data_IF_127942735229
#
_entry.id   IF_127942735229
#
_cell.length_a   1.000
_cell.length_b   1.000
_cell.length_c   1.000
_cell.angle_alpha   90.00
_cell.angle_beta   90.00
_cell.angle_gamma   90.00
#
_symmetry.space_group_name_H-M   'P 1'
#
loop_
_entity.id
_entity.type
_entity.pdbx_description
1 polymer ?
#
# COMPACT_ATOMS: atom_id res chain seq x y z
N UNK A 1 -7.89 -62.26 13.05
CA UNK A 1 -8.15 -60.88 13.65
C UNK A 1 -6.82 -60.36 13.79
N UNK A 2 -6.43 -58.60 12.35
CA UNK A 2 -5.25 -58.41 12.72
C UNK A 2 -5.53 -56.80 12.99
N UNK A 3 -4.75 -56.72 14.03
CA UNK A 3 -4.91 -55.10 14.52
C UNK A 3 -4.43 -54.82 13.63
N UNK A 4 -4.75 -53.42 13.56
CA UNK A 4 -3.64 -52.29 12.35
C UNK A 4 -3.17 -51.19 13.28
N UNK A 5 -1.97 -51.15 13.20
CA UNK A 5 -1.41 -50.04 14.46
C UNK A 5 -1.42 -49.34 13.83
N UNK A 6 -2.13 -47.60 13.60
CA UNK A 6 -1.80 -46.29 13.51
C UNK A 6 -0.99 -45.94 13.55
N UNK A 7 -0.04 -45.00 13.28
CA UNK A 7 1.19 -44.90 13.76
C UNK A 7 0.82 -43.18 13.26
N UNK A 8 0.57 -42.35 13.84
CA UNK A 8 0.54 -41.18 14.36
C UNK A 8 2.04 -40.12 13.65
N UNK A 9 1.41 -40.03 12.86
CA UNK A 9 2.78 -38.92 12.41
C UNK A 9 2.86 -37.34 13.17
N UNK A 10 3.39 -37.09 14.19
CA UNK A 10 3.47 -36.30 14.92
C UNK A 10 4.25 -35.14 14.11
N UNK A 11 3.78 -34.26 13.22
CA UNK A 11 4.75 -33.24 12.75
C UNK A 11 4.88 -31.79 13.46
N UNK A 12 6.19 -32.11 14.12
CA UNK A 12 6.69 -31.12 15.03
C UNK A 12 7.02 -29.88 14.30
N UNK A 13 6.50 -28.71 13.72
CA UNK A 13 6.49 -27.55 13.21
C UNK A 13 7.11 -26.80 14.32
N UNK A 14 8.34 -27.26 14.42
CA UNK A 14 9.73 -26.59 14.84
C UNK A 14 9.82 -24.81 14.39
N UNK A 15 9.12 -23.83 15.32
CA UNK A 15 9.32 -22.69 14.91
C UNK A 15 10.68 -22.13 15.00
N UNK A 16 11.33 -22.08 13.83
CA UNK A 16 12.95 -21.74 13.81
C UNK A 16 12.97 -20.12 14.95
N UNK A 17 13.26 -20.44 16.03
CA UNK A 17 13.60 -19.18 17.10
C UNK A 17 15.13 -18.60 16.35
N UNK A 18 15.16 -17.93 15.19
CA UNK A 18 16.26 -17.26 14.74
C UNK A 18 16.63 -16.39 15.89
N UNK A 19 18.20 -16.63 16.99
CA UNK A 19 19.07 -16.28 17.58
C UNK A 19 19.22 -14.87 17.22
N UNK A 20 18.54 -13.55 16.88
CA UNK A 20 19.38 -12.72 16.55
C UNK A 20 19.97 -12.00 18.48
N UNK A 21 21.09 -11.67 17.70
CA UNK A 21 21.94 -11.57 18.79
C UNK A 21 21.01 -9.87 19.68
N UNK A 22 20.13 -9.74 20.63
CA UNK A 22 20.22 -9.39 21.68
C UNK A 22 20.04 -8.17 21.91
N UNK A 23 19.37 -7.15 21.25
CA UNK A 23 18.14 -6.39 21.49
C UNK A 23 17.28 -6.66 22.34
N UNK A 24 17.35 -6.16 23.46
CA UNK A 24 16.48 -6.90 24.49
C UNK A 24 15.07 -6.11 23.70
N UNK A 25 13.91 -7.00 23.94
CA UNK A 25 12.34 -6.42 23.30
C UNK A 25 11.97 -5.76 24.66
N UNK A 26 11.81 -4.18 24.39
CA UNK A 26 11.38 -3.88 25.59
C UNK A 26 10.19 -3.52 25.93
N UNK A 27 8.87 -4.01 24.81
CA UNK A 27 7.97 -4.25 24.82
C UNK A 27 7.24 -4.95 26.24
N UNK A 28 8.42 -6.45 25.82
CA UNK A 28 7.64 -7.38 26.58
C UNK A 28 7.91 -7.32 28.06
N UNK A 29 8.77 -6.75 28.28
CA UNK A 29 9.65 -6.73 29.79
C UNK A 29 9.37 -5.63 30.68
N UNK A 30 8.31 -4.75 30.00
CA UNK A 30 8.40 -3.19 30.75
C UNK A 30 7.02 -4.16 31.59
N UNK A 31 6.62 -2.89 32.78
CA UNK A 31 5.65 -2.51 33.56
C UNK A 31 4.56 -2.05 33.30
N UNK A 32 3.59 -2.12 31.96
CA UNK A 32 2.86 -1.30 31.14
C UNK A 32 1.57 -0.70 32.63
N UNK A 33 1.82 0.45 33.17
CA UNK A 33 0.92 1.07 33.96
C UNK A 33 -0.59 2.19 33.15
N UNK A 34 -1.76 1.66 33.18
CA UNK A 34 -2.95 2.64 32.41
C UNK A 34 -3.01 4.17 33.20
N UNK A 35 -2.77 4.66 32.32
CA UNK A 35 -2.60 6.44 32.84
C UNK A 35 -4.32 7.11 32.54
N UNK A 36 -5.48 6.55 33.28
CA UNK A 36 -6.48 7.05 33.41
C UNK A 36 -6.89 9.07 33.36
N UNK A 37 -5.84 9.20 33.64
CA UNK A 37 -5.85 10.51 34.42
C UNK A 37 -4.96 11.44 33.14
N UNK A 38 -4.34 10.75 31.99
CA UNK A 38 -3.95 11.63 31.01
C UNK A 38 -4.72 11.98 29.48
N UNK A 39 -5.63 11.57 30.24
CA UNK A 39 -7.36 11.77 28.82
C UNK A 39 -8.38 12.41 29.65
N UNK A 40 -9.16 12.91 28.47
CA UNK A 40 -10.32 13.40 28.75
C UNK A 40 -11.16 12.52 28.68
N UNK A 41 -11.22 11.19 28.21
CA UNK A 41 -12.23 10.42 27.60
C UNK A 41 -11.47 8.83 27.54
N UNK A 42 -11.04 8.75 29.30
CA UNK A 42 -10.30 7.50 29.44
C UNK A 42 -11.44 5.93 29.22
N UNK A 43 -10.80 5.08 28.83
CA UNK A 43 -11.66 4.18 28.63
C UNK A 43 -11.60 3.28 30.44
N UNK A 44 -13.12 2.71 30.31
CA UNK A 44 -12.93 1.69 31.68
C UNK A 44 -13.20 0.31 32.01
N UNK A 45 -12.85 -0.15 30.02
CA UNK A 45 -12.58 -1.31 29.88
C UNK A 45 -11.81 -1.64 29.03
N UNK A 46 -10.48 -1.73 29.52
CA UNK A 46 -9.13 -1.62 28.69
C UNK A 46 -8.02 -3.29 29.29
N UNK A 47 -7.25 -3.54 28.78
CA UNK A 47 -6.71 -4.81 28.87
C UNK A 47 -4.92 -4.33 28.30
N UNK A 48 -3.84 -4.87 28.76
CA UNK A 48 -2.70 -5.28 28.34
C UNK A 48 -2.18 -6.71 29.32
N UNK A 49 -2.26 -7.28 27.48
CA UNK A 49 -1.94 -8.89 27.98
C UNK A 49 -0.81 -9.33 26.97
N UNK A 50 0.36 -9.96 27.97
CA UNK A 50 1.20 -10.70 27.20
C UNK A 50 0.88 -11.53 26.19
N UNK A 51 1.33 -11.91 25.06
CA UNK A 51 1.20 -13.24 24.96
C UNK A 51 2.40 -13.49 24.11
N UNK A 52 2.93 -14.89 23.24
CA UNK A 52 3.63 -15.55 23.21
C UNK A 52 4.61 -14.48 21.62
N UNK A 53 5.81 -13.42 22.10
CA UNK A 53 6.39 -12.86 20.96
C UNK A 53 5.30 -11.68 20.72
N UNK A 54 4.02 -11.77 21.50
CA UNK A 54 3.66 -9.57 21.19
C UNK A 54 3.19 -9.49 22.76
N UNK A 55 3.01 -8.35 23.08
CA UNK A 55 2.17 -7.16 23.69
C UNK A 55 0.56 -6.67 23.32
N UNK A 56 -0.37 -7.02 23.48
CA UNK A 56 -1.26 -6.27 23.53
C UNK A 56 -2.05 -5.30 24.12
N UNK A 57 -2.44 -4.42 23.65
CA UNK A 57 -3.24 -2.88 24.88
C UNK A 57 -4.80 -3.26 23.82
N UNK A 58 -5.73 -3.54 25.03
CA UNK A 58 -7.17 -3.45 24.27
C UNK A 58 -7.71 -2.46 24.60
N UNK A 59 -8.94 -1.64 24.05
CA UNK A 59 -9.80 -0.77 24.49
C UNK A 59 -11.00 -1.64 23.89
N UNK A 60 -12.36 -1.88 24.54
CA UNK A 60 -13.20 -2.62 24.74
C UNK A 60 -14.61 -1.42 24.37
N UNK A 61 -14.34 -0.54 24.37
CA UNK A 61 -15.19 0.52 24.29
C UNK A 61 -14.90 1.60 22.88
N UNK A 62 -15.97 1.78 22.15
CA UNK A 62 -15.90 2.43 20.83
C UNK A 62 -16.15 3.83 21.24
N UNK A 63 -14.78 4.97 20.66
CA UNK A 63 -15.10 6.40 21.15
C UNK A 63 -13.95 6.60 22.27
N UNK A 64 -13.53 5.75 22.75
CA UNK A 64 -12.70 6.01 23.71
C UNK A 64 -11.38 5.52 24.14
N UNK A 65 -10.43 6.70 24.30
CA UNK A 65 -8.82 6.25 24.34
C UNK A 65 -8.37 5.50 25.39
N UNK A 66 -7.06 5.28 25.31
CA UNK A 66 -6.30 4.82 26.66
C UNK A 66 -5.19 5.53 26.48
N UNK A 67 -4.23 5.47 27.30
CA UNK A 67 -2.80 5.59 27.42
C UNK A 67 -2.32 5.23 28.72
N UNK A 68 -1.30 4.09 28.03
CA UNK A 68 0.09 3.74 28.74
C UNK A 68 1.20 3.94 28.96
N UNK A 69 1.70 3.47 30.14
CA UNK A 69 3.16 4.08 30.66
C UNK A 69 4.28 3.10 30.96
N UNK A 70 5.25 2.93 30.68
CA UNK A 70 6.15 2.07 31.26
C UNK A 70 7.65 2.96 31.72
N UNK A 71 8.35 2.85 32.77
CA UNK A 71 9.62 3.03 33.23
C UNK A 71 10.79 1.95 32.44
N UNK A 72 11.29 2.67 31.69
CA UNK A 72 12.57 1.50 31.69
C UNK A 72 13.47 1.07 32.63
N UNK A 73 13.59 -0.03 33.14
CA UNK A 73 14.83 -0.70 33.93
C UNK A 73 16.22 0.30 34.05
N UNK A 74 16.80 0.46 32.77
CA UNK A 74 17.88 1.45 33.12
C UNK A 74 17.59 2.51 31.79
N UNK A 75 17.75 3.99 32.34
CA UNK A 75 17.81 4.90 31.43
C UNK A 75 18.55 4.80 30.01
N UNK A 76 17.46 5.03 28.90
CA UNK A 76 18.11 4.78 27.59
C UNK A 76 18.83 6.31 27.20
N UNK A 77 20.00 5.98 26.59
CA UNK A 77 20.97 7.47 26.06
C UNK A 77 20.64 7.50 24.54
N UNK A 78 19.65 8.08 24.29
CA UNK A 78 18.96 8.48 22.91
C UNK A 78 20.40 9.17 22.07
N UNK A 79 21.47 9.62 22.80
CA UNK A 79 22.43 10.01 21.25
C UNK A 79 23.34 8.70 21.20
N UNK A 80 23.18 7.88 22.02
CA UNK A 80 23.80 6.58 21.45
C UNK A 80 22.95 5.62 20.67
N UNK A 81 21.84 5.42 21.09
CA UNK A 81 20.75 4.69 20.32
C UNK A 81 19.66 5.70 19.58
N UNK A 82 19.72 6.59 18.84
CA UNK A 82 18.66 7.17 18.41
C UNK A 82 17.56 6.63 17.71
N UNK A 83 17.07 5.70 17.47
CA UNK A 83 16.80 4.75 16.19
C UNK A 83 15.85 3.72 17.00
N UNK A 84 14.04 4.24 17.24
CA UNK A 84 13.29 3.49 17.68
C UNK A 84 12.80 2.44 16.34
N UNK A 85 13.25 1.19 16.82
CA UNK A 85 12.57 0.31 15.97
C UNK A 85 11.00 -0.10 16.24
N UNK A 86 10.18 0.42 15.88
CA UNK A 86 8.44 -0.94 16.24
C UNK A 86 8.20 -1.76 15.59
N UNK A 87 7.87 -2.49 15.71
CA UNK A 87 6.79 -3.76 14.91
C UNK A 87 5.36 -3.90 15.64
N UNK A 88 4.13 -3.36 14.89
CA UNK A 88 2.99 -3.41 15.58
C UNK A 88 2.05 -3.74 14.35
N UNK A 89 1.00 -3.93 15.21
CA UNK A 89 -0.46 -4.25 13.99
C UNK A 89 -1.65 -3.34 14.76
N UNK A 90 -2.39 -3.00 14.62
CA UNK A 90 -3.88 -2.43 15.24
C UNK A 90 -4.88 -2.70 14.29
N UNK A 91 -6.22 -2.55 14.96
CA UNK A 91 -7.70 -2.65 14.33
C UNK A 91 -8.63 -2.21 15.01
N UNK A 92 -9.40 -1.69 14.44
CA UNK A 92 -10.55 -1.38 14.93
C UNK A 92 -10.17 0.59 15.68
N UNK A 93 -9.19 0.92 15.33
CA UNK A 93 -8.31 2.05 16.03
C UNK A 93 -8.19 3.65 15.25
N UNK A 94 -8.50 4.49 15.55
CA UNK A 94 -8.12 5.78 14.67
C UNK A 94 -7.04 6.13 15.07
N UNK A 95 -6.37 7.05 14.34
CA UNK A 95 -5.35 8.11 14.37
C UNK A 95 -5.56 8.66 16.07
N UNK A 96 -4.46 8.59 17.26
CA UNK A 96 -4.92 9.24 18.82
C UNK A 96 -4.55 10.35 18.33
N UNK A 97 -5.30 11.33 19.24
CA UNK A 97 -4.96 12.42 19.30
C UNK A 97 -3.21 12.90 20.00
N UNK A 98 -2.14 13.53 19.39
CA UNK A 98 -1.11 13.70 20.34
C UNK A 98 -0.14 12.95 19.51
N UNK A 99 0.07 11.49 20.05
CA UNK A 99 0.68 10.37 19.77
C UNK A 99 0.75 9.28 20.16
N UNK A 100 0.85 8.30 18.95
CA UNK A 100 1.81 6.27 18.87
C UNK A 100 2.23 6.49 20.04
N UNK A 101 3.02 6.56 19.88
CA UNK A 101 4.76 6.51 21.03
C UNK A 101 4.97 7.27 21.57
N UNK A 102 5.42 8.08 22.89
CA UNK A 102 6.07 9.14 23.50
C UNK A 102 7.00 8.43 24.29
N UNK A 103 8.10 9.23 24.71
CA UNK A 103 9.27 9.22 25.28
C UNK A 103 9.51 10.44 26.27
N UNK A 104 9.99 9.94 27.25
CA UNK A 104 10.17 10.83 28.81
C UNK A 104 11.22 10.92 29.12
N UNK A 105 12.10 12.11 29.51
CA UNK A 105 14.07 12.21 29.83
C UNK A 105 13.65 12.43 31.55
N UNK A 106 14.74 12.07 31.72
CA UNK A 106 15.26 12.21 33.00
C UNK A 106 15.22 13.76 33.74
N UNK A 107 15.37 14.96 33.18
CA UNK A 107 15.36 16.29 33.09
C UNK A 107 13.83 17.13 32.93
N UNK A 108 13.19 15.76 32.73
CA UNK A 108 11.73 16.81 32.01
C UNK A 108 11.51 16.84 30.23
N UNK A 109 12.65 16.21 29.68
CA UNK A 109 12.48 16.31 28.04
C UNK A 109 11.03 15.06 28.03
N UNK A 110 10.46 15.67 26.52
CA UNK A 110 9.82 14.65 25.76
C UNK A 110 9.74 15.20 24.52
N UNK A 111 9.28 13.92 24.07
CA UNK A 111 9.16 13.86 22.34
C UNK A 111 8.05 12.56 21.95
N UNK A 112 7.01 13.23 20.97
CA UNK A 112 6.39 12.25 20.11
C UNK A 112 7.48 11.73 19.50
N UNK A 113 7.11 10.45 19.36
CA UNK A 113 8.12 9.59 18.76
C UNK A 113 7.59 8.67 17.53
N UNK A 114 6.53 8.81 17.86
CA UNK A 114 6.05 8.38 16.57
C UNK A 114 4.19 8.62 16.65
N UNK A 115 4.26 9.53 15.80
CA UNK A 115 3.24 10.53 15.47
C UNK A 115 1.61 10.16 14.76
N UNK A 116 0.39 10.43 15.04
CA UNK A 116 -0.52 9.84 14.84
C UNK A 116 -0.45 9.59 13.09
N UNK A 117 0.16 10.62 12.19
CA UNK A 117 0.53 10.20 10.76
C UNK A 117 0.63 8.97 10.48
N UNK A 118 1.51 8.52 11.57
CA UNK A 118 2.75 6.99 11.18
C UNK A 118 1.40 5.98 11.52
N UNK A 119 0.45 6.36 12.07
CA UNK A 119 0.00 4.83 12.49
C UNK A 119 -0.80 4.47 11.82
N UNK A 120 -1.43 3.59 11.02
CA UNK A 120 -1.64 2.32 10.20
C UNK A 120 -3.01 1.44 11.40
N UNK A 121 -4.10 1.82 11.31
CA UNK A 121 -4.80 0.16 12.11
C UNK A 121 -5.41 -0.41 11.55
N UNK A 122 -5.10 -0.93 10.42
CA UNK A 122 -5.12 -1.66 9.03
C UNK A 122 -5.66 -2.84 8.95
N UNK A 123 -5.40 -3.61 10.34
CA UNK A 123 -5.00 -5.01 11.16
C UNK A 123 -4.01 -5.77 10.23
N UNK A 124 -2.92 -5.18 9.52
CA UNK A 124 -1.33 -5.70 9.40
C UNK A 124 -0.56 -5.43 9.76
N UNK A 125 0.84 -6.04 9.77
CA UNK A 125 2.06 -5.75 10.83
C UNK A 125 2.31 -4.79 10.22
N UNK A 126 3.10 -3.84 10.78
CA UNK A 126 3.79 -2.48 10.05
C UNK A 126 5.28 -2.49 10.95
N UNK A 127 6.17 -2.11 10.15
CA UNK A 127 7.56 -1.71 11.14
C UNK A 127 7.86 -0.40 10.82
N UNK A 128 8.07 0.76 11.90
CA UNK A 128 8.31 1.40 11.89
C UNK A 128 9.64 2.02 12.68
N UNK A 129 10.50 2.74 11.76
CA UNK A 129 11.94 3.06 12.15
C UNK A 129 11.90 4.44 12.57
N UNK A 130 12.21 5.36 13.16
CA UNK A 130 12.30 6.65 13.54
C UNK A 130 13.24 7.21 14.26
N UNK A 131 13.79 8.29 14.34
CA UNK A 131 14.61 9.01 14.79
C UNK A 131 14.19 9.92 15.98
N UNK A 132 14.51 9.66 17.25
CA UNK A 132 14.55 10.28 18.56
C UNK A 132 15.29 11.20 18.71
N UNK A 133 15.32 12.37 19.24
CA UNK A 133 16.15 13.20 19.45
C UNK A 133 16.94 13.67 20.95
N UNK A 134 18.46 13.33 20.87
CA UNK A 134 18.66 13.27 22.23
C UNK A 134 18.50 13.84 22.98
N UNK A 135 18.84 12.85 24.33
CA UNK A 135 18.90 12.83 25.63
C UNK A 135 18.63 11.37 26.36
N UNK A 136 18.48 11.55 27.98
CA UNK A 136 18.10 10.09 28.49
C UNK A 136 16.85 10.27 28.78
N UNK A 137 16.32 9.18 28.45
CA UNK A 137 14.95 8.16 28.56
C UNK A 137 14.60 7.72 29.61
N UNK A 138 13.83 7.88 30.34
CA UNK A 138 13.44 6.79 31.47
C UNK A 138 11.87 6.31 31.01
N UNK A 139 11.20 6.60 30.45
CA UNK A 139 9.83 5.92 30.21
C UNK A 139 9.18 6.37 29.15
N UNK A 140 8.78 5.26 28.77
CA UNK A 140 7.78 5.42 27.45
C UNK A 140 6.21 5.45 27.35
N UNK A 141 5.67 5.84 26.48
CA UNK A 141 4.27 5.37 26.48
C UNK A 141 3.62 5.41 25.11
N UNK A 142 2.13 4.88 25.08
CA UNK A 142 1.42 4.17 23.99
C UNK A 142 0.20 5.12 24.21
N UNK A 143 -0.10 5.39 23.44
CA UNK A 143 -1.94 5.86 23.20
C UNK A 143 -2.72 5.21 22.08
N UNK A 144 -4.04 4.56 22.49
CA UNK A 144 -4.84 3.73 21.64
C UNK A 144 -6.09 4.72 21.70
N UNK A 145 -6.41 5.30 20.46
CA UNK A 145 -7.96 5.58 20.70
C UNK A 145 -8.97 4.95 19.60
N UNK A 146 -9.96 4.49 20.32
CA UNK A 146 -10.73 3.18 19.66
C UNK A 146 -12.06 4.03 18.93
N UNK A 147 -11.89 3.42 17.61
CA UNK A 147 -13.31 4.02 16.77
C UNK A 147 -14.26 2.85 16.60
N UNK A 148 -13.78 1.74 17.61
CA UNK A 148 -14.96 0.57 17.65
C UNK A 148 -14.58 -0.27 18.82
N UNK A 149 -15.71 -0.78 19.63
CA UNK A 149 -15.13 -1.98 20.52
C UNK A 149 -13.99 -3.21 20.03
N UNK A 150 -13.38 -3.47 21.23
CA UNK A 150 -12.57 -4.09 20.70
C UNK A 150 -11.19 -3.76 19.81
N UNK A 151 -11.09 -2.67 19.90
CA UNK A 151 -10.00 -1.95 19.42
C UNK A 151 -8.60 -1.99 20.17
N UNK A 152 -7.65 -2.78 19.47
CA UNK A 152 -6.24 -2.99 19.86
C UNK A 152 -4.85 -2.61 19.11
N UNK A 153 -3.94 -2.79 19.69
CA UNK A 153 -2.49 -2.80 19.12
C UNK A 153 -1.79 -3.73 19.54
N UNK A 154 -1.01 -4.53 19.07
CA UNK A 154 -0.22 -5.62 19.14
C UNK A 154 1.29 -5.10 19.14
N UNK A 155 2.02 -5.20 19.98
CA UNK A 155 3.69 -4.52 19.59
C UNK A 155 4.12 -6.27 19.88
N UNK A 156 5.28 -6.51 18.57
CA UNK A 156 6.10 -7.64 18.32
C UNK A 156 7.40 -7.33 18.64
N UNK A 157 8.09 -6.30 18.20
CA UNK A 157 8.97 -5.45 18.69
C UNK A 157 9.20 -4.63 18.68
N UNK A 158 9.57 -3.63 20.29
CA UNK A 158 10.26 -2.25 20.56
C UNK A 158 11.37 -2.57 20.98
N UNK A 159 12.59 -1.72 20.09
CA UNK A 159 13.67 -1.45 20.68
C UNK A 159 14.37 -0.43 20.43
N UNK A 160 15.67 0.08 21.22
CA UNK A 160 16.34 1.61 20.80
C UNK A 160 17.99 1.00 19.95
N UNK A 161 18.13 1.39 18.39
CA UNK A 161 19.05 0.85 18.22
C UNK A 161 20.40 2.22 17.67
N UNK A 162 21.38 1.87 17.52
CA UNK A 162 22.90 2.97 17.42
C UNK A 162 22.56 3.29 15.94
N UNK A 163 22.39 2.94 14.90
CA UNK A 163 22.25 2.85 13.74
C UNK A 163 20.60 2.35 13.32
N UNK A 164 20.16 3.48 11.69
CA UNK A 164 18.90 3.25 11.34
C UNK A 164 19.07 1.46 10.72
N UNK A 165 18.83 0.61 11.08
CA UNK A 165 18.32 -0.72 10.50
C UNK A 165 17.94 -0.80 9.45
N UNK A 166 18.77 -1.15 8.65
CA UNK A 166 18.09 -1.68 7.16
C UNK A 166 16.95 -2.79 7.51
N UNK A 167 15.98 -3.01 7.22
CA UNK A 167 14.63 -3.76 7.56
C UNK A 167 14.62 -5.04 5.81
N UNK A 168 14.19 -6.49 6.75
CA UNK A 168 14.39 -7.04 5.73
C UNK A 168 12.43 -6.88 5.24
N UNK A 169 12.29 -7.28 3.82
CA UNK A 169 11.56 -7.05 2.87
C UNK A 169 10.10 -7.44 3.68
N UNK A 170 10.54 -8.73 4.12
CA UNK A 170 9.46 -9.64 5.02
C UNK A 170 8.63 -8.69 5.78
N UNK A 171 9.73 -7.71 6.47
CA UNK A 171 9.47 -7.15 7.99
C UNK A 171 8.47 -5.64 7.66
N UNK A 172 8.05 -5.50 6.14
CA UNK A 172 7.79 -4.11 5.55
C UNK A 172 6.32 -5.22 5.10
N UNK A 173 6.34 -6.31 4.53
CA UNK A 173 5.25 -6.43 3.48
C UNK A 173 4.27 -6.62 4.30
N UNK A 174 3.13 -6.32 4.04
CA UNK A 174 1.62 -6.27 4.05
C UNK A 174 1.45 -7.50 4.35
N UNK A 175 0.82 -8.32 5.98
CA UNK A 175 0.72 -9.35 6.14
C UNK A 175 -0.58 -9.62 6.52
N UNK A 176 -1.33 -10.30 5.84
CA UNK A 176 -2.57 -10.74 5.43
C UNK A 176 -3.09 -12.05 5.59
N UNK A 177 -4.24 -12.27 5.79
CA UNK A 177 -4.76 -13.08 5.50
C UNK A 177 -5.10 -13.95 4.16
N UNK A 178 -4.65 -15.50 3.78
CA UNK A 178 -4.53 -15.84 2.77
C UNK A 178 -5.98 -15.10 1.63
N UNK A 179 -6.18 -14.64 1.06
CA UNK A 179 -7.43 -14.35 0.15
C UNK A 179 -7.76 -15.75 -0.24
N UNK A 180 -9.07 -16.43 -0.17
CA UNK A 180 -9.27 -17.27 -0.96
C UNK A 180 -9.51 -17.37 -2.59
N UNK A 181 -8.90 -18.16 -3.27
CA UNK A 181 -9.20 -18.31 -4.65
C UNK A 181 -8.00 -18.89 -5.44
N UNK A 182 -7.77 -18.72 -6.70
CA UNK A 182 -6.87 -19.66 -7.83
C UNK A 182 -6.37 -18.02 -7.78
N UNK A 183 -4.76 -18.22 -7.96
CA UNK A 183 -3.91 -16.79 -8.66
C UNK A 183 -3.06 -17.34 -9.64
N UNK A 184 -2.73 -16.30 -10.72
CA UNK A 184 -1.63 -16.68 -11.24
C UNK A 184 -0.72 -15.47 -11.64
N UNK A 185 0.31 -15.31 -11.36
CA UNK A 185 1.34 -14.62 -11.12
C UNK A 185 1.67 -14.05 -12.53
N UNK A 186 2.09 -12.53 -12.46
CA UNK A 186 1.91 -12.16 -13.89
C UNK A 186 3.30 -11.72 -14.14
N UNK A 187 3.89 -12.61 -15.17
CA UNK A 187 5.81 -11.86 -15.84
C UNK A 187 5.89 -10.90 -16.00
N UNK A 188 6.10 -9.83 -15.39
CA UNK A 188 6.25 -8.13 -15.90
C UNK A 188 8.06 -8.16 -16.23
N UNK A 189 8.58 -8.99 -16.09
CA UNK A 189 10.28 -8.86 -16.71
C UNK A 189 10.39 -8.30 -17.78
N UNK A 190 9.32 -8.21 -18.84
CA UNK A 190 9.76 -7.84 -20.19
C UNK A 190 9.97 -6.52 -19.81
N UNK A 191 9.07 -5.67 -19.33
CA UNK A 191 8.75 -4.04 -18.97
C UNK A 191 9.65 -3.56 -17.74
N UNK A 192 9.96 -3.97 -17.02
CA UNK A 192 11.07 -3.95 -16.03
C UNK A 192 12.13 -3.13 -16.42
N UNK A 193 12.56 -1.79 -16.15
CA UNK A 193 13.26 -0.60 -16.72
C UNK A 193 14.49 -0.41 -15.32
N UNK A 194 14.38 -0.99 -13.80
CA UNK A 194 15.01 -0.47 -12.58
C UNK A 194 15.34 -2.03 -11.83
N UNK A 195 16.61 -1.99 -11.26
CA UNK A 195 17.18 -3.22 -10.49
C UNK A 195 16.04 -3.11 -9.27
N UNK A 196 16.14 -3.66 -8.37
CA UNK A 196 15.53 -3.89 -6.91
C UNK A 196 16.57 -3.10 -6.02
N UNK A 197 17.48 -2.92 -6.38
CA UNK A 197 18.59 -2.50 -5.69
C UNK A 197 18.13 -0.95 -5.40
N UNK A 198 17.82 -0.22 -6.25
CA UNK A 198 16.76 1.24 -5.78
C UNK A 198 15.90 1.01 -5.01
N UNK A 199 14.95 0.00 -5.10
CA UNK A 199 14.07 -0.12 -3.94
C UNK A 199 14.49 -0.34 -2.23
N UNK A 200 15.99 -0.85 -2.56
CA UNK A 200 15.92 -1.26 -1.65
C UNK A 200 16.92 0.27 -0.98
N UNK A 201 17.81 0.67 -1.46
CA UNK A 201 18.34 1.86 -1.34
C UNK A 201 17.06 2.79 -1.11
N UNK A 202 16.17 3.03 -1.77
CA UNK A 202 14.97 4.12 -1.37
C UNK A 202 13.96 3.85 -0.20
N UNK A 203 13.76 2.49 0.40
CA UNK A 203 12.97 1.95 1.31
C UNK A 203 14.09 1.80 3.10
N UNK A 204 15.67 2.00 2.76
CA UNK A 204 16.53 1.39 3.67
C UNK A 204 16.53 0.01 3.70
N UNK A 205 16.02 -0.73 2.86
CA UNK A 205 15.94 -2.50 3.01
C UNK A 205 17.49 -2.78 2.73
N UNK A 206 17.15 -4.33 3.45
CA UNK A 206 18.34 -5.16 3.41
C UNK A 206 18.24 -5.84 2.10
N UNK A 207 19.26 -6.43 1.35
CA UNK A 207 19.19 -7.40 0.41
C UNK A 207 18.38 -8.75 0.82
N UNK A 208 16.96 -9.05 0.45
CA UNK A 208 16.98 -10.70 0.59
C UNK A 208 17.16 -11.39 -0.55
N UNK A 209 18.01 -12.64 0.46
CA UNK A 209 18.35 -13.86 -0.86
C UNK A 209 16.89 -14.05 -1.18
N UNK A 210 15.94 -14.06 -1.72
CA UNK A 210 14.56 -14.87 -2.06
C UNK A 210 14.86 -14.70 -3.65
N UNK A 211 15.18 -15.62 -4.29
CA UNK A 211 14.60 -16.10 -5.26
C UNK A 211 13.32 -16.60 -4.71
N UNK A 212 12.02 -16.37 -5.43
CA UNK A 212 10.60 -17.27 -5.50
C UNK A 212 9.66 -16.20 -5.42
N UNK A 213 8.60 -16.91 -5.01
CA UNK A 213 7.20 -16.60 -4.99
C UNK A 213 6.86 -15.60 -3.17
N UNK A 214 6.65 -14.56 -3.24
CA UNK A 214 6.24 -13.58 -2.48
C UNK A 214 5.08 -13.54 -2.07
N UNK A 215 4.87 -13.96 -0.92
CA UNK A 215 3.19 -13.42 -0.31
C UNK A 215 3.14 -12.31 0.58
N UNK A 216 2.08 -11.55 -0.29
CA UNK A 216 1.86 -10.08 0.15
C UNK A 216 0.43 -9.86 0.47
N UNK A 217 -0.43 -9.31 1.35
CA UNK A 217 -1.68 -9.50 1.61
C UNK A 217 -2.81 -10.79 1.46
N UNK A 218 -1.69 -11.74 1.46
CA UNK A 218 -2.62 -13.03 1.25
C UNK A 218 -2.31 -13.49 -0.08
N UNK A 219 -1.68 -12.19 -1.21
CA UNK A 219 -1.83 -12.27 -3.13
C UNK A 219 -0.21 -13.06 -3.02
N UNK A 220 -0.46 -14.00 -3.96
CA UNK A 220 1.48 -14.49 -4.52
C UNK A 220 1.81 -13.55 -4.92
N UNK A 221 3.11 -13.16 -5.76
CA UNK A 221 3.85 -12.08 -6.75
C UNK A 221 5.20 -12.77 -6.63
N UNK A 222 5.60 -12.62 -7.91
CA UNK A 222 6.77 -12.95 -8.27
C UNK A 222 7.49 -11.89 -8.57
N UNK A 223 9.12 -11.79 -7.60
CA UNK A 223 9.69 -10.36 -7.53
C UNK A 223 10.97 -10.95 -8.90
N UNK A 224 10.99 -9.87 -9.21
CA UNK A 224 11.97 -10.17 -9.96
C UNK A 224 13.52 -10.07 -9.46
N UNK A 225 14.70 -10.37 -10.17
CA UNK A 225 16.10 -10.35 -9.59
C UNK A 225 17.08 -9.21 -10.94
N UNK A 226 18.16 -9.10 -10.44
CA UNK A 226 19.00 -8.15 -11.24
C UNK A 226 18.75 -6.96 -11.32
N UNK A 227 19.44 -6.20 -12.31
CA UNK A 227 19.35 -4.84 -12.36
C UNK A 227 17.88 -4.37 -13.47
N UNK A 228 17.14 -5.67 -13.93
CA UNK A 228 15.96 -4.77 -14.19
C UNK A 228 15.00 -5.79 -13.77
N UNK A 229 14.77 -5.56 -12.43
CA UNK A 229 13.55 -6.63 -11.82
C UNK A 229 12.28 -5.58 -11.47
N UNK A 230 11.81 -4.23 -11.56
CA UNK A 230 11.05 -3.46 -11.31
C UNK A 230 11.05 -2.67 -12.07
N UNK A 231 9.14 -2.14 -12.36
CA UNK A 231 8.88 -1.32 -13.11
C UNK A 231 9.05 0.18 -12.11
N UNK A 232 9.93 0.88 -12.36
CA UNK A 232 9.98 2.29 -11.49
C UNK A 232 9.32 3.45 -12.62
N UNK A 233 8.32 4.16 -12.13
CA UNK A 233 7.75 5.06 -12.80
C UNK A 233 8.66 6.22 -12.34
N UNK A 234 9.01 7.70 -13.48
CA UNK A 234 9.48 8.53 -13.71
C UNK A 234 8.76 9.27 -12.47
N UNK A 235 9.97 10.17 -11.43
CA UNK A 235 9.09 11.00 -10.19
C UNK A 235 9.28 12.55 -11.00
N UNK A 236 9.83 12.45 -12.41
CA UNK A 236 9.83 13.81 -12.48
C UNK A 236 8.63 14.69 -13.67
N UNK A 237 8.30 13.83 -14.58
CA UNK A 237 7.13 14.29 -15.41
C UNK A 237 6.14 13.18 -15.48
N UNK A 238 5.00 13.44 -16.05
CA UNK A 238 3.95 12.61 -15.82
C UNK A 238 4.15 11.63 -16.91
N UNK A 239 3.72 10.49 -16.88
CA UNK A 239 4.22 9.06 -17.57
C UNK A 239 3.27 8.17 -17.88
N UNK A 240 3.13 7.21 -18.77
CA UNK A 240 2.40 5.86 -18.82
C UNK A 240 3.11 5.36 -19.41
N UNK A 241 2.87 3.75 -18.29
CA UNK A 241 3.51 2.65 -18.51
C UNK A 241 2.77 1.56 -18.77
N UNK A 242 2.82 1.29 -19.68
CA UNK A 242 2.26 0.34 -20.95
C UNK A 242 2.82 -1.46 -20.51
N UNK A 243 1.91 -2.14 -19.60
CA UNK A 243 2.05 -3.47 -19.63
C UNK A 243 1.00 -4.71 -19.95
N UNK A 244 1.77 -5.19 -21.31
CA UNK A 244 1.07 -6.75 -21.92
C UNK A 244 0.88 -7.64 -20.92
N UNK A 245 -0.60 -7.95 -21.04
CA UNK A 245 -0.88 -9.10 -20.45
C UNK A 245 -1.21 -10.31 -21.69
N UNK A 246 -1.10 -9.77 -22.75
CA UNK A 246 -1.71 -10.99 -23.83
C UNK A 246 -2.52 -12.03 -23.67
N UNK A 247 -3.46 -11.52 -23.35
CA UNK A 247 -5.00 -12.24 -23.47
C UNK A 247 -5.55 -12.76 -22.24
N UNK A 248 -4.77 -12.36 -20.86
CA UNK A 248 -4.97 -12.84 -19.73
C UNK A 248 -6.26 -12.45 -19.00
N UNK A 249 -7.19 -13.73 -18.37
CA UNK A 249 -8.70 -13.01 -17.72
C UNK A 249 -8.99 -13.39 -16.43
N UNK A 250 -8.89 -12.78 -15.87
CA UNK A 250 -9.38 -13.18 -14.39
C UNK A 250 -10.42 -12.23 -13.52
N UNK A 251 -10.89 -12.28 -12.78
CA UNK A 251 -12.42 -11.52 -11.76
C UNK A 251 -11.59 -9.74 -11.00
N UNK A 252 -10.22 -10.50 -10.82
CA UNK A 252 -9.95 -9.23 -9.73
C UNK A 252 -8.18 -8.81 -10.60
N UNK A 253 -7.49 -7.60 -10.55
CA UNK A 253 -6.18 -7.82 -10.69
C UNK A 253 -5.25 -6.78 -9.78
N UNK A 254 -3.96 -7.96 -8.91
CA UNK A 254 -3.35 -7.53 -7.59
C UNK A 254 -2.12 -6.67 -8.71
N UNK A 255 -1.54 -5.37 -7.68
CA UNK A 255 -0.71 -5.01 -7.88
C UNK A 255 0.28 -5.04 -6.26
N UNK A 256 1.33 -5.15 -6.38
CA UNK A 256 2.50 -5.03 -5.43
C UNK A 256 3.21 -3.39 -5.82
N UNK A 257 2.96 -2.66 -4.97
CA UNK A 257 3.09 -1.34 -5.16
C UNK A 257 4.13 -0.67 -3.98
N UNK A 258 5.24 -0.50 -4.56
CA UNK A 258 5.90 0.56 -3.39
C UNK A 258 6.45 1.94 -4.11
N UNK A 259 5.54 3.05 -3.05
CA UNK A 259 5.63 4.36 -3.33
C UNK A 259 6.14 5.25 -2.03
N UNK A 260 6.61 6.35 -2.21
CA UNK A 260 7.66 7.23 -1.47
C UNK A 260 7.35 8.90 -1.97
N UNK A 261 7.61 9.65 -1.39
CA UNK A 261 8.24 10.81 -1.79
C UNK A 261 9.37 10.90 -2.27
N UNK A 262 9.76 11.42 -2.80
CA UNK A 262 10.85 11.77 -3.94
C UNK A 262 12.28 12.14 -3.08
N UNK A 263 11.94 12.54 -1.65
CA UNK A 263 12.78 13.18 -0.64
C UNK A 263 12.85 11.62 0.44
N UNK A 264 12.21 10.84 0.23
CA UNK A 264 12.24 9.53 0.93
C UNK A 264 11.41 9.71 1.89
N UNK A 265 10.18 10.87 2.28
CA UNK A 265 9.64 10.92 2.97
C UNK A 265 8.21 10.29 3.13
N UNK A 266 7.25 10.47 3.85
CA UNK A 266 5.99 9.83 3.35
C UNK A 266 5.57 10.13 2.49
N UNK A 267 4.55 9.23 1.52
CA UNK A 267 3.74 9.95 0.67
C UNK A 267 2.63 10.16 1.24
N UNK A 268 1.66 11.19 1.10
CA UNK A 268 0.19 11.64 1.34
C UNK A 268 -0.41 10.54 0.64
N UNK A 269 -1.72 10.42 1.01
CA UNK A 269 -2.60 9.36 0.05
C UNK A 269 -2.77 10.35 -1.02
N UNK A 270 -2.73 9.44 -2.19
CA UNK A 270 -2.79 10.21 -3.59
C UNK A 270 -4.33 9.83 -4.02
N UNK A 271 -5.51 10.21 -3.48
CA UNK A 271 -6.97 10.21 -3.90
C UNK A 271 -7.39 10.62 -5.57
N UNK A 272 -6.70 11.26 -6.02
CA UNK A 272 -7.17 12.33 -7.00
C UNK A 272 -6.76 11.14 -8.47
N UNK A 273 -8.05 10.93 -9.37
CA UNK A 273 -7.65 10.10 -10.33
C UNK A 273 -6.76 10.54 -11.70
N UNK A 274 -6.72 11.42 -11.51
CA UNK A 274 -5.79 12.13 -12.28
C UNK A 274 -4.19 12.61 -11.73
N UNK A 275 -4.24 12.28 -10.76
CA UNK A 275 -2.68 11.86 -10.20
C UNK A 275 -2.12 10.72 -10.03
N UNK A 276 -3.01 9.84 -10.38
CA UNK A 276 -2.51 8.30 -10.31
C UNK A 276 -3.83 7.26 -10.61
N UNK A 277 -3.91 6.34 -11.63
CA UNK A 277 -4.95 5.48 -12.19
C UNK A 277 -4.69 4.47 -12.76
N UNK A 278 -5.16 3.45 -13.24
CA UNK A 278 -5.02 2.18 -14.18
C UNK A 278 -5.65 2.79 -15.17
N UNK A 279 -5.67 2.10 -16.50
CA UNK A 279 -6.41 2.04 -17.45
C UNK A 279 -6.41 0.34 -18.08
N UNK A 280 -7.51 -0.19 -17.96
CA UNK A 280 -7.35 -1.26 -18.06
C UNK A 280 -7.69 -1.72 -19.50
N UNK A 281 -7.03 -1.94 -20.70
CA UNK A 281 -7.57 -2.50 -22.31
C UNK A 281 -7.81 -3.46 -22.71
N UNK A 282 -8.99 -3.99 -22.75
CA UNK A 282 -9.24 -5.55 -23.43
C UNK A 282 -9.19 -5.73 -24.94
N UNK A 283 -8.75 -7.07 -24.46
CA UNK A 283 -8.63 -7.16 -26.07
C UNK A 283 -9.80 -7.39 -27.12
N UNK A 284 -11.42 -6.50 -26.85
CA UNK A 284 -12.45 -6.55 -27.35
C UNK A 284 -11.97 -4.75 -27.87
N UNK A 285 -11.54 -4.08 -27.21
CA UNK A 285 -11.73 -2.75 -27.52
C UNK A 285 -11.91 -2.11 -26.20
N UNK A 286 -12.63 -2.63 -25.48
CA UNK A 286 -13.33 -1.76 -24.18
C UNK A 286 -11.66 -1.36 -23.58
N UNK A 287 -12.30 -0.22 -22.71
CA UNK A 287 -11.06 0.29 -21.64
C UNK A 287 -11.78 0.25 -20.20
N UNK A 288 -11.08 0.32 -18.93
CA UNK A 288 -12.01 0.69 -17.89
C UNK A 288 -11.06 1.39 -17.34
N UNK A 289 -11.14 2.96 -16.70
CA UNK A 289 -9.98 3.99 -16.30
C UNK A 289 -10.56 3.48 -14.49
N UNK A 290 -9.54 3.28 -13.53
CA UNK A 290 -9.73 3.37 -12.08
C UNK A 290 -8.74 3.65 -10.81
N UNK A 291 -9.25 3.90 -9.96
CA UNK A 291 -7.77 4.05 -9.29
C UNK A 291 -7.85 2.56 -8.36
N UNK A 292 -6.52 1.97 -7.99
CA UNK A 292 -6.20 0.77 -7.24
C UNK A 292 -6.72 1.20 -6.07
N UNK A 293 -6.69 -0.08 -5.30
CA UNK A 293 -7.71 0.17 -3.84
C UNK A 293 -6.66 -0.61 -2.96
N UNK A 294 -6.46 -0.08 -1.95
CA UNK A 294 -5.08 -0.67 -0.96
C UNK A 294 -5.90 -1.93 -0.49
N UNK A 295 -4.90 -3.16 -0.15
CA UNK A 295 -5.81 -4.11 0.92
C UNK A 295 -5.41 -4.31 2.03
N UNK A 296 -5.85 -4.11 2.97
CA UNK A 296 -7.78 -4.80 3.41
C UNK A 296 -8.23 -3.27 2.97
N UNK A 297 -8.07 -2.33 3.74
CA UNK A 297 -8.55 -1.04 3.79
C UNK A 297 -9.67 -0.41 3.03
N UNK A 298 -9.22 -0.82 1.10
CA UNK A 298 -10.37 0.10 0.23
C UNK A 298 -9.34 1.72 0.22
N UNK A 299 -8.40 1.93 0.83
CA UNK A 299 -7.74 3.21 1.04
C UNK A 299 -6.74 3.21 -0.48
N UNK A 300 -6.67 4.33 -0.49
CA UNK A 300 -5.74 5.01 -2.46
C UNK A 300 -4.57 4.99 -2.06
N UNK A 301 -3.29 4.98 -3.07
CA UNK A 301 -2.42 5.32 -3.21
C UNK A 301 -1.63 6.16 -1.76
N UNK A 302 -0.67 5.66 -1.15
CA UNK A 302 -0.24 5.71 -0.43
C UNK A 302 1.62 5.44 0.25
N UNK A 303 2.56 6.16 1.09
CA UNK A 303 3.72 5.95 1.19
C UNK A 303 4.08 4.22 2.02
N UNK A 304 4.83 3.46 1.48
CA UNK A 304 4.98 2.38 1.88
C UNK A 304 5.01 1.33 1.21
N UNK A 305 5.02 -0.22 0.93
CA UNK A 305 4.63 -1.08 0.06
C UNK A 305 3.28 -1.59 0.73
N UNK A 306 2.32 -1.85 -0.37
CA UNK A 306 1.04 -2.15 -0.51
C UNK A 306 0.85 -2.91 -1.58
N UNK A 307 -0.12 -3.98 -1.16
CA UNK A 307 -0.86 -4.80 -2.60
C UNK A 307 -2.09 -3.64 -2.35
N UNK A 308 -2.19 -3.38 -3.60
CA UNK A 308 -3.69 -2.64 -4.21
C UNK A 308 -4.58 -3.68 -5.52
N UNK A 309 -5.91 -3.83 -5.42
CA UNK A 309 -6.59 -4.39 -6.21
C UNK A 309 -7.36 -3.60 -7.40
N UNK A 310 -7.76 -4.12 -8.23
CA UNK A 310 -8.67 -3.53 -8.87
C UNK A 310 -9.55 -4.60 -9.74
N UNK A 311 -10.68 -4.37 -9.75
CA UNK A 311 -11.88 -5.57 -10.47
C UNK A 311 -11.59 -5.28 -12.18
N UNK A 312 -11.83 -6.90 -12.58
CA UNK A 312 -12.04 -6.68 -13.97
C UNK A 312 -13.00 -7.00 -14.46
N UNK A 313 -13.36 -7.33 -15.73
CA UNK A 313 -14.62 -7.58 -16.26
C UNK A 313 -14.99 -9.15 -16.70
N UNK A 314 -15.44 -9.93 -15.78
CA UNK A 314 -15.50 -11.46 -15.79
C UNK A 314 -15.14 -11.79 -16.84
N UNK A 315 -14.29 -12.96 -17.25
CA UNK A 315 -14.44 -13.29 -18.04
C UNK A 315 -13.93 -12.53 -19.85
N UNK A 316 -13.39 -11.35 -20.22
CA UNK A 316 -12.63 -11.04 -20.57
C UNK A 316 -11.47 -10.63 -20.85
N UNK A 317 -10.45 -11.08 -21.59
CA UNK A 317 -9.50 -10.76 -21.81
C UNK A 317 -8.46 -9.63 -21.88
N UNK A 318 -7.76 -9.26 -20.99
CA UNK A 318 -6.87 -8.42 -21.38
C UNK A 318 -5.65 -8.25 -21.75
N UNK A 319 -5.99 -7.53 -22.98
CA UNK A 319 -4.40 -7.20 -23.79
C UNK A 319 -3.61 -5.84 -22.87
N UNK A 320 -3.73 -4.91 -22.67
CA UNK A 320 -2.71 -4.05 -21.51
C UNK A 320 -3.05 -3.41 -20.78
N UNK A 321 -2.56 -3.51 -19.03
CA UNK A 321 -2.39 -1.91 -18.45
C UNK A 321 -1.64 -1.22 -18.61
N UNK A 322 -2.44 -0.02 -18.26
CA UNK A 322 -1.56 1.15 -18.51
C UNK A 322 -1.80 2.00 -17.13
N UNK A 323 -0.58 1.84 -16.77
CA UNK A 323 -0.21 2.83 -15.70
C UNK A 323 -0.02 4.51 -15.83
N UNK A 324 -0.73 5.24 -15.09
CA UNK A 324 -1.06 6.33 -15.26
C UNK A 324 -0.27 7.39 -14.47
N UNK A 325 0.59 7.49 -14.13
CA UNK A 325 1.37 8.39 -13.02
C UNK A 325 1.85 10.05 -13.35
N UNK A 326 0.86 10.93 -12.55
CA UNK A 326 1.00 12.36 -12.91
C UNK A 326 0.79 12.78 -11.36
N UNK A 327 1.89 12.12 -10.43
CA UNK A 327 2.11 12.77 -8.88
C UNK A 327 3.38 13.17 -9.01
N UNK A 328 3.70 14.51 -9.33
CA UNK A 328 4.96 15.00 -9.33
C UNK A 328 5.46 15.32 -7.71
N UNK A 329 6.79 14.51 -7.36
CA UNK A 329 6.78 14.67 -6.41
C UNK A 329 6.58 12.94 -5.65
N UNK A 330 6.28 12.10 -6.44
CA UNK A 330 6.26 10.62 -5.99
C UNK A 330 7.29 10.30 -6.69
N UNK A 331 7.84 8.67 -5.96
CA UNK A 331 8.63 7.78 -6.60
C UNK A 331 7.83 6.76 -6.71
N UNK A 332 6.99 6.03 -7.76
CA UNK A 332 6.37 4.75 -7.49
C UNK A 332 7.02 3.72 -8.14
N UNK A 333 6.94 2.64 -7.62
CA UNK A 333 7.81 1.52 -8.02
C UNK A 333 6.48 -0.01 -7.93
N UNK A 334 6.23 -0.32 -9.29
CA UNK A 334 5.87 -1.71 -9.54
C UNK A 334 6.51 -2.72 -9.57
N UNK A 335 6.45 -3.40 -8.48
CA UNK A 335 7.21 -4.70 -8.09
C UNK A 335 6.50 -6.09 -8.78
N UNK A 336 5.54 -6.22 -8.74
CA UNK A 336 4.76 -7.52 -9.12
C UNK A 336 3.37 -7.50 -9.88
N UNK A 337 2.93 -8.12 -9.88
CA UNK A 337 1.71 -8.21 -10.78
C UNK A 337 0.67 -9.82 -10.40
N UNK A 338 -0.22 -9.87 -10.14
CA UNK A 338 -0.75 -11.30 -9.57
C UNK A 338 -2.32 -10.92 -10.38
N UNK A 339 -2.88 -12.00 -11.44
CA UNK A 339 -4.25 -12.16 -11.69
C UNK A 339 -4.96 -13.24 -9.99
N UNK A 340 -6.01 -12.64 -10.19
CA UNK A 340 -7.27 -13.40 -9.57
C UNK A 340 -7.95 -13.89 -10.45
N UNK A 341 -7.98 -15.11 -10.75
CA UNK A 341 -8.77 -16.00 -11.33
C UNK A 341 -9.98 -16.24 -10.71
N UNK A 342 -10.40 -16.39 -9.84
CA UNK A 342 -11.42 -16.60 -9.16
C UNK A 342 -11.71 -15.93 -7.54
N UNK A 343 -11.27 -15.30 -7.25
CA UNK A 343 -10.97 -14.29 -5.65
C UNK A 343 -12.43 -13.59 -5.88
N UNK A 344 -12.12 -13.48 -4.55
CA UNK A 344 -13.57 -12.28 -4.09
C UNK A 344 -12.93 -11.47 -3.10
N UNK A 345 -12.69 -10.19 -3.32
CA UNK A 345 -12.59 -9.56 -1.87
C UNK A 345 -13.35 -8.69 -1.74
N UNK A 346 -14.53 -8.60 -2.47
CA UNK A 346 -15.97 -8.33 -1.85
C UNK A 346 -15.58 -5.97 -2.04
N UNK A 347 -14.13 -5.80 -1.83
CA UNK A 347 -13.87 -4.76 -2.93
C UNK A 347 -14.12 -4.04 -3.68
N UNK A 348 -15.50 -3.49 -3.90
CA UNK A 348 -16.01 -3.34 -5.10
C UNK A 348 -15.47 -1.78 -4.63
N UNK A 349 -14.29 -0.72 -5.64
CA UNK A 349 -14.49 0.74 -6.12
C UNK A 349 -15.13 0.93 -7.09
N UNK A 350 -15.92 2.17 -6.44
CA UNK A 350 -16.97 3.41 -7.75
C UNK A 350 -16.04 3.05 -8.42
N UNK A 351 -16.55 2.61 -9.86
CA UNK A 351 -15.67 2.99 -11.00
C UNK A 351 -16.10 4.76 -11.45
N UNK A 352 -14.49 5.47 -11.48
CA UNK A 352 -14.46 6.84 -12.28
C UNK A 352 -15.48 7.24 -13.21
N UNK A 353 -15.49 6.06 -13.96
CA UNK A 353 -16.41 6.05 -15.50
C UNK A 353 -17.03 5.16 -15.64
N UNK A 354 -18.13 4.83 -16.50
CA UNK A 354 -18.44 3.37 -16.81
C UNK A 354 -17.33 2.69 -17.79
N UNK A 355 -17.30 1.86 -18.18
CA UNK A 355 -16.42 0.98 -19.38
C UNK A 355 -17.19 1.47 -20.62
N UNK A 356 -16.28 2.45 -20.68
CA UNK A 356 -16.41 3.13 -22.92
C UNK A 356 -15.51 2.74 -23.59
N UNK A 357 -16.10 2.17 -24.66
CA UNK A 357 -15.22 2.04 -25.71
C UNK A 357 -14.22 2.87 -25.92
N UNK A 358 -13.08 2.46 -26.02
CA UNK A 358 -11.64 2.81 -26.18
C UNK A 358 -11.43 3.04 -27.77
N UNK A 359 -11.93 3.92 -28.20
CA UNK A 359 -11.79 4.82 -29.32
C UNK A 359 -10.10 5.17 -29.30
N UNK A 360 -9.20 4.19 -30.15
CA UNK A 360 -7.93 4.66 -30.43
C UNK A 360 -7.70 6.09 -31.04
N UNK A 361 -6.79 6.99 -30.51
CA UNK A 361 -6.55 8.07 -30.86
C UNK A 361 -5.44 8.22 -31.49
N UNK A 362 -5.41 7.17 -32.52
CA UNK A 362 -4.47 6.88 -33.82
C UNK A 362 -5.47 7.56 -34.81
N UNK A 363 -5.95 9.19 -34.91
CA UNK A 363 -6.22 9.51 -35.83
C UNK A 363 -4.55 9.90 -36.56
N UNK A 364 -4.34 9.92 -37.74
CA UNK A 364 -3.34 10.02 -38.19
C UNK A 364 -2.85 11.99 -37.81
N UNK A 365 -1.91 12.59 -37.25
CA UNK A 365 -1.34 13.97 -36.92
C UNK A 365 -2.07 14.70 -38.18
N UNK A 366 -3.06 14.93 -38.52
CA UNK A 366 -4.24 16.06 -39.04
C UNK A 366 -4.63 16.59 -37.85
N UNK A 367 -4.16 17.91 -37.53
CA UNK A 367 -4.91 18.72 -36.57
C UNK A 367 -6.49 18.89 -37.01
N UNK A 368 -7.40 18.15 -35.78
CA UNK A 368 -8.48 17.73 -36.26
C UNK A 368 -9.13 18.42 -35.00
N UNK A 369 -9.67 19.82 -35.41
CA UNK A 369 -10.03 20.46 -34.50
C UNK A 369 -11.65 19.90 -34.16
N UNK A 370 -11.76 19.99 -32.81
CA UNK A 370 -12.77 19.43 -31.91
C UNK A 370 -13.66 20.87 -31.57
N UNK A 371 -14.80 20.96 -32.18
CA UNK A 371 -15.95 22.04 -31.77
C UNK A 371 -16.88 21.28 -31.03
N UNK A 372 -16.89 21.58 -29.60
CA UNK A 372 -18.60 21.19 -28.82
C UNK A 372 -19.25 22.54 -28.84
N UNK A 373 -20.62 22.45 -29.04
CA UNK A 373 -22.10 23.49 -29.37
C UNK A 373 -21.95 23.91 -27.82
N UNK A 374 -22.13 25.37 -27.45
CA UNK A 374 -22.37 25.91 -25.66
C UNK A 374 -23.50 24.86 -25.45
N UNK A 375 -24.33 24.18 -26.23
CA UNK A 375 -25.56 23.70 -25.19
C UNK A 375 -25.49 21.96 -25.35
N UNK A 376 -24.36 21.69 -26.17
CA UNK A 376 -23.33 20.32 -25.81
C UNK A 376 -23.97 19.33 -26.78
N UNK A 377 -24.78 19.72 -28.23
CA UNK A 377 -26.07 18.84 -28.47
C UNK A 377 -25.22 18.63 -29.95
N UNK A 378 -24.25 19.41 -29.92
CA UNK A 378 -23.47 18.73 -31.51
C UNK A 378 -21.76 18.61 -30.93
N UNK A 379 -21.07 17.78 -32.25
CA UNK A 379 -19.57 18.08 -32.09
C UNK A 379 -19.01 17.81 -33.53
N UNK A 380 -18.35 18.96 -33.82
CA UNK A 380 -17.89 19.21 -34.79
C UNK A 380 -16.41 19.06 -34.90
N UNK A 381 -16.13 17.83 -36.18
CA UNK A 381 -14.83 17.75 -36.32
C UNK A 381 -14.18 18.22 -37.93
N UNK A 382 -12.97 19.21 -37.90
CA UNK A 382 -12.10 19.65 -38.98
C UNK A 382 -11.19 19.16 -39.31
N UNK A 383 -10.37 18.73 -40.11
CA UNK A 383 -9.23 18.51 -40.68
C UNK A 383 -8.62 19.23 -41.81
N UNK A 384 -9.13 20.38 -42.31
CA UNK A 384 -8.86 21.21 -43.06
C UNK A 384 -9.78 21.10 -44.50
N UNK A 385 -10.29 19.82 -45.05
CA UNK A 385 -10.76 19.52 -45.78
C UNK A 385 -11.99 18.60 -46.06
N UNK A 386 -12.47 18.56 -44.50
CA UNK A 386 -13.13 17.61 -44.16
C UNK A 386 -14.56 18.25 -43.00
N UNK A 387 -15.43 18.40 -42.99
CA UNK A 387 -16.26 18.57 -41.91
C UNK A 387 -17.13 17.60 -41.85
N UNK A 388 -16.76 16.92 -40.48
CA UNK A 388 -17.71 15.86 -39.80
C UNK A 388 -18.51 16.97 -38.73
N UNK A 389 -19.97 16.44 -38.95
CA UNK A 389 -21.06 17.41 -38.02
C UNK A 389 -21.92 16.29 -37.31
N UNK A 390 -21.59 16.07 -36.26
CA UNK A 390 -22.64 14.50 -35.24
C UNK A 390 -23.05 15.83 -34.61
N UNK A 391 -24.74 15.42 -34.76
CA UNK A 391 -25.68 16.08 -33.94
C UNK A 391 -26.57 14.86 -32.83
N UNK A 392 -27.70 14.93 -32.32
CA UNK A 392 -28.57 13.78 -31.85
C UNK A 392 -29.56 13.78 -33.04
N UNK A 393 -29.47 14.68 -34.03
CA UNK A 393 -30.54 14.25 -34.67
C UNK A 393 -29.96 13.89 -36.23
N UNK A 394 -28.33 13.50 -36.43
CA UNK A 394 -27.81 12.39 -36.92
C UNK A 394 -26.82 12.57 -37.47
N UNK A 395 -26.16 12.10 -38.29
CA UNK A 395 -24.68 12.72 -38.79
C UNK A 395 -24.78 12.61 -40.34
N UNK A 396 -24.42 13.96 -40.05
CA UNK A 396 -23.80 14.77 -41.51
C UNK A 396 -22.05 14.79 -42.33
N UNK A 397 -21.58 14.54 -43.15
CA UNK A 397 -20.45 14.40 -43.52
C UNK A 397 -20.82 15.43 -44.63
N UNK A 398 -19.23 16.64 -44.67
CA UNK A 398 -19.63 17.18 -45.94
C UNK A 398 -18.06 17.37 -46.34
N UNK A 399 -17.71 17.78 -47.39
CA UNK A 399 -16.48 17.99 -48.51
C UNK A 399 -16.15 19.33 -48.81
N UNK A 400 -15.14 20.28 -48.42
CA UNK A 400 -14.91 21.26 -49.14
C UNK A 400 -14.36 21.28 -50.69
N UNK A 401 -15.34 21.01 -51.63
CA UNK A 401 -15.02 21.20 -52.88
C UNK A 401 -14.22 22.59 -53.42
N UNK A 402 -12.89 22.97 -53.04
CA UNK A 402 -12.13 23.85 -53.96
C UNK A 402 -12.53 24.37 -55.42
N UNK A 403 -13.20 25.22 -55.53
CA UNK A 403 -13.88 25.69 -56.99
C UNK A 403 -12.54 26.05 -57.61
N UNK A 404 -12.38 24.69 -58.96
CA UNK A 404 -11.61 25.50 -59.98
C UNK A 404 -12.08 27.17 -60.41
N UNK A 405 -10.84 28.12 -60.06
CA UNK A 405 -11.07 29.01 -60.64
C UNK A 405 -9.67 29.47 -61.73
N UNK A 406 -9.64 29.74 -62.68
CA UNK A 406 -8.68 30.10 -64.28
C UNK A 406 -9.41 31.80 -64.07
#
# INVERSE_FOLDING_TARGET
MSFHTITIFVVLILCATFGRAGGANLAFDLSWNARTDWLSNPASDYRVEKQEGLIRFTIGQSGRGMKWSAEFPQVIDLAKTPWLVIRYRAKNATAPQGYLVWLHGTQGEEQFVVEPADFLPDGEWHTLVVRANPFLANMVAIQLQSARSGSYIEVARMEFVADAPKLNLDEILPTGKPIPGKFKVIDISSVCNSGIDVLLQTFNLRERSTKGELVASGVPFALGSGSRAIVALPADKPCDSHIPLKGASGTELFLLIAATSKDGNKLPPINEPHLFSLRILYSTGLADEVVPRRLPTGDCLSGGIAVYSVPLIQGKPIKEVVIHDNAAGASIYLMGMTLGISTQIGLRPTPLCEPKPYVASSMPSGEWAVHQSDTGDTLDFFDGKNHLHLSLDGITMSTNSEGSGV
#
